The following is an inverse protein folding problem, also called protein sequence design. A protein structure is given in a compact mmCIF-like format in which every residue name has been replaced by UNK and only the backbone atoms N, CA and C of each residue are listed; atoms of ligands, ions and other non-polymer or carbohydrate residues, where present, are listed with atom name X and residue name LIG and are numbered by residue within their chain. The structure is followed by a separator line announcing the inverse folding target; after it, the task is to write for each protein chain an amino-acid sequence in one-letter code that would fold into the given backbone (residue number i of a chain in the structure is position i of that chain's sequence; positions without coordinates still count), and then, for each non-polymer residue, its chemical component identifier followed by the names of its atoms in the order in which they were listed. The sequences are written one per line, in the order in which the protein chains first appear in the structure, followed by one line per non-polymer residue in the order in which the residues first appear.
data_IF_222436058979
#
_entry.id   IF_222436058979
#
_cell.length_a   1.000
_cell.length_b   1.000
_cell.length_c   1.000
_cell.angle_alpha   90.00
_cell.angle_beta   90.00
_cell.angle_gamma   90.00
#
_symmetry.space_group_name_H-M   'P 1'
#
loop_
_entity.id
_entity.type
_entity.pdbx_description
1 polymer ?
#
# COMPACT_ATOMS: atom_id res chain seq x y z
N UNK A 1 68.71 20.83 21.64
CA UNK A 1 67.39 19.76 22.30
C UNK A 1 66.07 20.17 21.67
N UNK A 2 65.89 19.67 20.73
CA UNK A 2 64.31 19.74 20.02
C UNK A 2 63.41 19.20 20.27
N UNK A 3 62.28 19.52 20.98
CA UNK A 3 61.21 18.76 21.30
C UNK A 3 59.89 18.49 20.14
N UNK A 4 60.18 17.41 19.51
CA UNK A 4 59.22 17.01 18.62
C UNK A 4 57.93 16.59 19.13
N UNK A 5 56.88 17.66 19.08
CA UNK A 5 55.21 17.25 19.54
C UNK A 5 54.69 16.69 18.32
N UNK A 6 54.39 15.39 19.08
CA UNK A 6 53.28 14.41 18.38
C UNK A 6 52.13 15.33 18.55
N UNK A 7 51.31 16.03 17.66
CA UNK A 7 49.69 16.11 17.63
C UNK A 7 48.96 14.57 16.88
N UNK A 8 48.69 13.77 17.87
CA UNK A 8 47.73 12.41 17.84
C UNK A 8 46.06 12.90 17.11
N UNK A 9 46.33 13.37 15.98
CA UNK A 9 44.72 13.66 15.50
C UNK A 9 43.77 12.53 15.26
N UNK A 10 42.50 12.80 16.56
CA UNK A 10 41.63 11.42 16.47
C UNK A 10 40.77 11.69 15.34
N UNK A 11 40.69 10.78 14.27
CA UNK A 11 39.45 11.14 13.39
C UNK A 11 38.48 10.09 13.74
N UNK A 12 37.49 11.12 13.66
CA UNK A 12 36.31 10.37 14.22
C UNK A 12 35.38 9.97 13.00
N UNK A 13 35.43 8.84 12.44
CA UNK A 13 34.97 8.27 11.43
C UNK A 13 33.45 8.41 12.50
N UNK A 14 32.62 8.69 11.97
CA UNK A 14 31.30 9.10 11.73
C UNK A 14 30.34 8.21 11.03
N UNK A 15 30.30 6.43 11.20
CA UNK A 15 29.32 5.79 10.66
C UNK A 15 28.11 5.89 10.70
N UNK A 16 27.70 6.43 8.94
CA UNK A 16 26.66 6.72 8.73
C UNK A 16 25.91 5.42 8.33
N UNK A 17 25.27 4.72 9.01
CA UNK A 17 24.25 3.94 9.03
C UNK A 17 23.29 4.28 8.70
N UNK A 18 23.01 4.16 7.09
CA UNK A 18 21.56 4.34 6.52
C UNK A 18 20.63 3.40 6.87
N UNK A 19 19.86 4.02 7.47
CA UNK A 19 18.28 2.77 7.54
C UNK A 19 18.11 2.75 6.13
N UNK A 20 17.80 1.37 5.95
CA UNK A 20 17.03 1.15 4.90
C UNK A 20 15.61 1.52 4.89
N UNK A 21 14.92 2.60 4.32
CA UNK A 21 14.04 2.54 4.54
C UNK A 21 13.13 1.47 3.99
N UNK A 22 11.97 0.70 4.08
CA UNK A 22 11.21 0.16 3.68
C UNK A 22 11.02 0.98 2.18
N UNK A 23 11.17 0.53 1.12
CA UNK A 23 10.69 0.44 -0.42
C UNK A 23 9.45 0.17 -0.59
N UNK A 24 8.57 1.05 -0.76
CA UNK A 24 7.18 0.77 -1.75
C UNK A 24 7.02 0.57 -3.21
N UNK A 25 6.69 -0.90 -3.44
CA UNK A 25 6.52 -1.21 -4.45
C UNK A 25 5.62 -0.57 -5.59
N UNK A 26 5.56 -0.65 -6.32
CA UNK A 26 4.73 0.12 -7.42
C UNK A 26 3.35 -0.43 -7.84
N UNK A 27 2.24 0.22 -7.20
CA UNK A 27 0.99 -0.57 -7.33
C UNK A 27 0.53 -1.10 -8.26
N UNK A 28 -0.31 -2.52 -8.13
CA UNK A 28 -0.54 -3.47 -8.52
C UNK A 28 -1.97 -3.49 -8.04
N UNK A 29 -3.02 -4.35 -9.02
CA UNK A 29 -4.37 -4.62 -8.71
C UNK A 29 -4.73 -6.25 -9.25
N UNK A 30 -4.75 -6.86 -8.50
CA UNK A 30 -5.34 -8.47 -8.93
C UNK A 30 -7.18 -8.57 -9.52
N UNK A 31 -7.70 -7.21 -8.94
CA UNK A 31 -9.02 -7.01 -9.38
C UNK A 31 -9.51 -7.38 -8.28
N UNK A 32 -10.80 -8.09 -7.82
CA UNK A 32 -11.27 -8.49 -6.84
C UNK A 32 -10.83 -9.95 -5.55
N UNK A 33 -9.53 -10.09 -6.28
CA UNK A 33 -8.63 -11.09 -5.69
C UNK A 33 -9.29 -12.66 -5.50
N UNK A 34 -9.88 -13.10 -4.69
CA UNK A 34 -10.28 -14.50 -4.88
C UNK A 34 -11.73 -14.23 -4.94
N UNK A 35 -12.60 -12.82 -5.66
CA UNK A 35 -13.92 -12.67 -5.85
C UNK A 35 -13.95 -13.17 -6.84
N UNK A 36 -15.44 -13.15 -7.72
CA UNK A 36 -15.36 -13.01 -8.99
C UNK A 36 -15.74 -10.91 -9.02
N UNK A 37 -15.56 -10.33 -10.69
CA UNK A 37 -15.29 -9.29 -10.33
C UNK A 37 -16.48 -8.66 -10.93
N UNK A 38 -17.67 -9.77 -11.28
CA UNK A 38 -18.77 -9.14 -11.64
C UNK A 38 -19.57 -10.30 -11.55
N UNK A 39 -21.10 -10.07 -12.24
CA UNK A 39 -22.03 -11.20 -12.48
C UNK A 39 -21.91 -11.79 -14.21
N UNK A 40 -22.50 -12.95 -14.03
CA UNK A 40 -22.59 -13.42 -16.13
C UNK A 40 -22.74 -12.76 -17.13
N UNK A 41 -24.05 -11.70 -16.15
CA UNK A 41 -24.50 -10.88 -17.23
C UNK A 41 -23.16 -9.47 -17.25
N UNK A 42 -22.83 -9.24 -16.48
CA UNK A 42 -21.71 -7.54 -16.16
C UNK A 42 -20.64 -8.44 -15.46
N UNK A 43 -19.44 -8.57 -16.21
CA UNK A 43 -18.27 -9.41 -16.15
C UNK A 43 -17.35 -8.75 -14.92
N UNK A 44 -17.44 -7.45 -15.08
CA UNK A 44 -16.93 -6.44 -14.38
C UNK A 44 -17.35 -4.90 -13.67
N UNK A 45 -18.54 -5.30 -13.13
CA UNK A 45 -19.87 -5.17 -12.13
C UNK A 45 -18.77 -4.02 -11.40
N UNK A 46 -18.64 -4.50 -10.76
CA UNK A 46 -17.65 -4.04 -9.53
C UNK A 46 -15.76 -4.25 -9.05
N UNK A 47 -15.40 -4.61 -10.47
CA UNK A 47 -13.73 -4.61 -10.52
C UNK A 47 -13.59 -3.25 -10.10
N UNK A 48 -14.31 -2.20 -10.56
CA UNK A 48 -13.86 -0.58 -10.22
C UNK A 48 -13.80 -0.52 -8.68
N UNK A 49 -14.61 -1.00 -7.97
CA UNK A 49 -14.92 -1.12 -6.00
C UNK A 49 -13.62 -1.52 -5.89
N UNK A 50 -13.26 -2.89 -6.18
CA UNK A 50 -12.34 -3.80 -5.83
C UNK A 50 -10.83 -2.98 -6.25
N UNK A 51 -10.86 -2.78 -7.65
CA UNK A 51 -9.40 -1.46 -7.77
C UNK A 51 -9.06 -0.83 -6.58
N UNK A 52 -10.32 0.05 -6.26
CA UNK A 52 -10.16 1.27 -5.49
C UNK A 52 -9.48 0.78 -4.04
N UNK A 53 -10.39 -0.34 -3.40
CA UNK A 53 -9.89 -1.00 -2.45
C UNK A 53 -8.52 -1.91 -2.41
N UNK A 54 -8.13 -1.99 -3.57
CA UNK A 54 -6.31 -2.90 -3.69
C UNK A 54 -5.88 -1.29 -3.30
N UNK A 55 -5.58 0.02 -4.09
CA UNK A 55 -5.80 1.24 -4.12
C UNK A 55 -5.26 1.36 -2.38
N UNK A 56 -6.53 1.45 -1.54
CA UNK A 56 -6.18 1.47 -0.13
C UNK A 56 -5.19 0.88 0.48
N UNK A 57 -5.67 -0.55 0.33
CA UNK A 57 -4.98 -1.51 0.92
C UNK A 57 -2.99 -1.10 0.93
N UNK A 58 -3.01 -0.98 -0.92
CA UNK A 58 -1.54 -0.89 -1.07
C UNK A 58 -0.47 -0.11 -0.18
N UNK A 59 -1.14 1.15 0.13
CA UNK A 59 -1.07 1.95 0.68
C UNK A 59 -0.71 1.81 2.29
N UNK A 60 -1.34 0.85 2.87
CA UNK A 60 -1.38 0.48 4.25
C UNK A 60 -2.07 1.70 4.91
N UNK A 61 -1.31 1.61 6.54
CA UNK A 61 -2.26 2.39 7.40
C UNK A 61 -2.56 2.27 8.51
N UNK A 62 -3.33 3.09 9.46
CA UNK A 62 -4.12 2.43 10.86
C UNK A 62 -4.99 1.13 10.09
N UNK A 63 -5.53 0.99 11.50
CA UNK A 63 -6.49 -0.09 11.48
C UNK A 63 -7.60 0.34 11.27
N UNK A 64 -7.82 2.12 11.45
CA UNK A 64 -9.49 2.44 11.52
C UNK A 64 -9.24 2.92 9.94
N UNK A 65 -8.14 3.41 9.25
CA UNK A 65 -8.14 3.51 7.40
C UNK A 65 -8.68 2.12 6.95
N UNK A 66 -7.83 0.70 7.23
CA UNK A 66 -8.36 -0.46 6.89
C UNK A 66 -9.99 -0.38 6.64
N UNK A 67 -10.51 -0.38 8.22
CA UNK A 67 -11.91 -0.50 8.36
C UNK A 67 -13.19 0.48 6.97
N UNK A 68 -12.14 1.87 7.38
CA UNK A 68 -12.89 2.67 6.29
C UNK A 68 -12.52 2.38 5.03
N UNK A 69 -11.55 1.76 4.53
CA UNK A 69 -11.31 1.15 3.26
C UNK A 69 -12.41 -0.06 2.63
N UNK A 70 -12.39 -0.68 3.96
CA UNK A 70 -13.42 -1.93 3.85
C UNK A 70 -14.91 -1.61 3.68
N UNK A 71 -15.63 -0.55 4.13
CA UNK A 71 -16.68 -0.28 4.12
C UNK A 71 -16.79 0.61 2.69
N UNK A 72 -16.13 1.67 2.11
CA UNK A 72 -15.59 1.87 1.27
C UNK A 72 -16.06 0.64 0.17
N UNK A 73 -15.83 -0.07 -0.06
CA UNK A 73 -15.83 -1.30 -0.74
C UNK A 73 -17.30 -2.18 -0.95
N UNK A 74 -17.53 -1.73 0.56
CA UNK A 74 -19.29 -2.31 0.35
C UNK A 74 -20.19 -1.20 0.33
N UNK A 75 -19.95 -0.17 0.25
CA UNK A 75 -20.80 0.68 -0.40
C UNK A 75 -20.59 1.17 -1.49
N UNK A 76 -19.35 0.97 -1.98
CA UNK A 76 -19.52 0.86 -3.93
C UNK A 76 -20.31 -0.10 -4.39
N UNK A 77 -19.83 -1.24 -4.17
CA UNK A 77 -20.19 -2.98 -4.52
C UNK A 77 -22.49 -2.61 -4.34
N UNK A 78 -22.79 -1.87 -2.83
CA UNK A 78 -24.15 -2.06 -3.16
C UNK A 78 -24.64 -0.70 -3.96
N UNK A 79 -24.04 0.35 -4.06
CA UNK A 79 -24.40 1.07 -5.14
C UNK A 79 -24.87 0.40 -6.71
N UNK A 80 -23.81 -0.36 -7.17
CA UNK A 80 -24.25 -1.33 -8.69
C UNK A 80 -25.44 -2.17 -8.61
N UNK A 81 -26.11 -1.42 -7.17
CA UNK A 81 -27.20 -3.13 -6.70
C UNK A 81 -27.02 -4.49 -6.27
N UNK A 82 -25.87 -4.62 -5.72
CA UNK A 82 -25.60 -6.27 -5.63
C UNK A 82 -25.56 -6.27 -3.47
N UNK A 83 -26.23 -5.83 -3.15
CA UNK A 83 -26.10 -5.21 -1.47
C UNK A 83 -25.62 -6.32 -0.82
N UNK A 84 -26.36 -7.79 -1.43
CA UNK A 84 -25.64 -9.27 -0.63
C UNK A 84 -24.45 -9.42 -0.78
N UNK A 85 -24.14 -9.52 -2.02
CA UNK A 85 -22.50 -9.32 -2.39
C UNK A 85 -21.67 -8.23 -1.92
N UNK A 86 -21.86 -6.80 -1.93
CA UNK A 86 -21.14 -6.27 -0.85
C UNK A 86 -21.09 -7.01 0.73
N UNK A 87 -21.85 -7.57 1.13
CA UNK A 87 -21.94 -7.81 2.34
C UNK A 87 -20.79 -9.03 2.57
N UNK A 88 -21.07 -9.90 1.55
CA UNK A 88 -20.50 -11.11 1.72
C UNK A 88 -18.60 -10.76 1.34
N UNK A 89 -18.94 -9.37 0.07
CA UNK A 89 -17.18 -9.33 0.16
C UNK A 89 -16.44 -8.54 1.36
N UNK A 90 -17.59 -7.43 2.24
CA UNK A 90 -16.84 -7.29 3.11
C UNK A 90 -16.47 -8.07 4.65
N UNK A 91 -17.11 -9.21 4.61
CA UNK A 91 -16.79 -10.08 5.38
C UNK A 91 -15.58 -10.63 5.19
N UNK A 92 -15.37 -11.12 3.67
CA UNK A 92 -13.87 -11.61 3.13
C UNK A 92 -12.59 -10.91 3.32
N UNK A 93 -12.76 -9.73 2.79
CA UNK A 93 -11.93 -8.33 3.13
C UNK A 93 -11.60 -8.30 4.71
N UNK A 94 -12.31 -8.18 5.52
CA UNK A 94 -11.98 -8.33 7.09
C UNK A 94 -11.34 -9.79 7.66
N UNK A 95 -11.43 -10.86 7.02
CA UNK A 95 -11.52 -11.91 7.31
C UNK A 95 -9.75 -12.13 6.19
N UNK A 96 -9.53 -11.94 5.36
CA UNK A 96 -8.28 -12.04 4.13
C UNK A 96 -7.18 -10.84 4.86
N UNK A 97 -7.97 -9.57 4.59
CA UNK A 97 -6.85 -8.52 4.42
C UNK A 97 -6.03 -8.11 5.53
N UNK A 98 -6.14 -9.17 6.57
CA UNK A 98 -4.79 -8.57 7.74
C UNK A 98 -3.16 -8.42 7.42
N UNK A 99 -2.60 -7.55 8.08
CA UNK A 99 -1.40 -7.10 7.49
C UNK A 99 -0.59 -8.32 7.58
N UNK A 100 -0.60 -8.99 8.86
CA UNK A 100 -0.38 -10.57 9.42
C UNK A 100 -0.75 -12.05 8.93
N UNK A 101 -1.14 -11.36 7.71
CA UNK A 101 -1.44 -12.61 6.48
C UNK A 101 -0.05 -12.61 5.64
N UNK A 102 0.87 -13.14 5.39
CA UNK A 102 1.45 -13.23 4.15
C UNK A 102 1.28 -13.67 2.71
N UNK A 103 0.15 -12.52 2.45
CA UNK A 103 -0.23 -12.42 1.46
C UNK A 103 -0.48 -10.85 0.69
N UNK A 104 -0.55 -11.45 -0.97
CA UNK A 104 -0.44 -10.31 -1.65
C UNK A 104 -1.31 -9.18 -1.45
N UNK A 105 -2.39 -9.31 -1.27
CA UNK A 105 -3.47 -8.67 -0.46
C UNK A 105 -3.63 -8.44 0.46
N UNK A 106 -2.65 -8.22 1.16
CA UNK A 106 -2.98 -7.70 2.63
C UNK A 106 -2.67 -6.23 3.26
N UNK A 107 -3.29 -5.63 4.21
CA UNK A 107 -3.30 -4.66 4.07
C UNK A 107 -1.85 -4.13 4.67
N UNK A 108 -1.24 -3.06 3.48
CA UNK A 108 -0.02 -2.89 3.56
C UNK A 108 0.77 -3.32 2.03
N UNK A 109 0.05 -4.14 1.67
CA UNK A 109 1.32 -5.35 0.44
C UNK A 109 2.13 -4.70 -0.51
N UNK A 110 1.67 -3.02 -0.42
CA UNK A 110 2.74 -2.19 -1.27
C UNK A 110 4.43 -2.73 -0.44
N UNK A 111 4.65 -2.27 1.06
CA UNK A 111 5.78 -2.43 1.47
C UNK A 111 6.00 -4.05 2.06
N UNK A 112 7.06 -4.47 2.10
CA UNK A 112 7.37 -5.30 2.95
C UNK A 112 7.17 -5.64 3.69
N UNK A 113 6.66 -7.25 4.14
CA UNK A 113 6.47 -7.97 4.82
C UNK A 113 7.61 -8.07 5.99
N UNK A 114 6.66 -7.84 7.68
CA UNK A 114 5.48 -7.52 7.83
C UNK A 114 5.15 -6.37 8.05
N UNK A 115 3.94 -5.42 7.05
CA UNK A 115 3.84 -3.91 7.62
C UNK A 115 2.32 -4.02 8.87
N UNK A 116 2.82 -3.94 9.94
CA UNK A 116 2.01 -3.13 11.04
C UNK A 116 1.07 -2.52 10.75
N UNK A 117 -0.24 -2.62 11.36
CA UNK A 117 -1.06 -0.91 11.40
C UNK A 117 -0.24 0.18 11.62
N UNK A 118 -0.40 1.12 11.55
CA UNK A 118 0.33 2.13 11.94
C UNK A 118 -0.04 3.55 11.25
N UNK A 119 0.42 4.96 11.92
CA UNK A 119 0.29 6.36 10.98
C UNK A 119 1.36 5.88 10.13
N UNK A 120 1.18 6.29 8.58
CA UNK A 120 2.63 6.02 8.01
C UNK A 120 3.84 8.08 8.30
N UNK A 121 4.64 7.29 8.16
CA UNK A 121 5.49 8.63 8.55
C UNK A 121 5.66 9.34 6.77
N UNK A 122 6.46 10.38 7.06
CA UNK A 122 6.50 11.48 6.40
C UNK A 122 7.43 10.95 4.93
N UNK A 123 8.32 9.94 5.27
CA UNK A 123 8.98 9.39 4.44
C UNK A 123 7.66 8.32 3.18
N UNK A 124 7.17 7.48 3.95
CA UNK A 124 6.24 6.90 3.58
C UNK A 124 5.24 7.42 2.67
N UNK A 125 4.79 8.49 3.30
CA UNK A 125 3.65 9.29 2.69
C UNK A 125 4.63 10.11 1.14
N UNK A 126 5.51 10.81 1.59
CA UNK A 126 6.58 10.63 0.49
C UNK A 126 6.62 10.13 -0.99
N UNK A 127 6.90 8.26 -0.26
CA UNK A 127 7.17 7.46 -1.26
C UNK A 127 5.42 7.08 -2.12
N UNK A 128 4.59 7.10 -1.28
CA UNK A 128 3.30 6.84 -2.05
C UNK A 128 3.02 7.94 -2.95
N UNK A 129 3.02 9.10 -2.41
CA UNK A 129 2.81 10.41 -3.48
C UNK A 129 3.67 10.41 -4.93
N UNK A 130 4.98 10.22 -4.59
CA UNK A 130 5.97 9.86 -5.68
C UNK A 130 5.51 8.77 -6.37
N UNK A 131 5.09 7.24 -6.18
CA UNK A 131 4.86 6.15 -6.95
C UNK A 131 3.40 6.63 -7.64
N UNK A 132 2.49 7.64 -7.12
CA UNK A 132 1.33 8.15 -7.84
C UNK A 132 1.67 8.88 -8.96
N UNK A 133 2.77 10.08 -8.57
CA UNK A 133 3.31 11.22 -9.88
C UNK A 133 3.40 10.16 -11.04
N UNK A 134 4.59 9.09 -10.72
CA UNK A 134 5.08 8.52 -11.58
C UNK A 134 4.35 7.36 -13.07
N UNK A 135 2.98 7.14 -12.36
CA UNK A 135 2.13 6.12 -12.80
C UNK A 135 1.29 7.19 -13.65
N UNK A 136 1.12 8.28 -13.06
CA UNK A 136 0.29 9.77 -13.85
C UNK A 136 1.64 9.86 -15.38
N UNK A 137 2.50 10.40 -15.09
CA UNK A 137 3.37 10.48 -16.50
C UNK A 137 3.52 9.19 -17.26
N UNK A 138 3.39 8.16 -16.66
CA UNK A 138 3.49 7.05 -17.57
C UNK A 138 2.39 6.54 -18.33
N UNK A 139 1.05 7.10 -17.59
CA UNK A 139 -0.18 7.14 -18.34
C UNK A 139 -0.25 8.44 -19.57
N UNK A 140 0.29 9.62 -19.27
CA UNK A 140 0.46 10.64 -19.91
C UNK A 140 0.96 10.33 -21.29
N UNK A 141 2.28 9.68 -21.51
CA UNK A 141 3.76 9.41 -21.72
C UNK A 141 2.89 8.41 -23.12
N UNK A 142 1.91 7.76 -22.95
CA UNK A 142 1.05 6.54 -23.40
C UNK A 142 -0.42 6.94 -24.12
N UNK A 143 -0.69 8.33 -23.47
CA UNK A 143 -1.66 8.38 -24.70
C UNK A 143 -0.74 9.93 -25.49
N UNK A 144 -0.15 10.42 -25.35
CA UNK A 144 0.51 11.63 -26.20
C UNK A 144 1.37 10.63 -27.43
#
# INVERSE_FOLDING_TARGET
MRRLTFICGTFLFALCTSAFADELKAFTSDGCSAFPEGTFAQKQLWLKCCTVHDFAYWQGGTYEQRKDADEALRACVEQVGEAEIALLMLAGVRVGGSPFLPTDFRWGYGWPYPKPYGVLTKEEQAQISQAILDAELEIQAYID
#
